data_IF_997246457403
#
_entry.id   IF_997246457403
#
_cell.length_a   1.000
_cell.length_b   1.000
_cell.length_c   1.000
_cell.angle_alpha   90.00
_cell.angle_beta   90.00
_cell.angle_gamma   90.00
#
_symmetry.space_group_name_H-M   'P 1'
#
loop_
_entity.id
_entity.type
_entity.pdbx_description
1 polymer ?
#
# COMPACT_ATOMS: atom_id res chain seq x y z
N UNK A 1 3.62 -13.55 11.78
CA UNK A 1 1.92 -13.90 11.66
C UNK A 1 0.98 -14.06 10.88
N UNK A 2 0.38 -14.69 10.29
CA UNK A 2 -0.68 -14.63 9.31
C UNK A 2 -1.77 -13.21 9.34
N UNK A 3 -2.08 -12.92 8.11
CA UNK A 3 -3.14 -11.75 8.10
C UNK A 3 -4.55 -12.68 8.62
N UNK A 4 -4.75 -13.00 9.73
CA UNK A 4 -6.08 -13.59 10.15
C UNK A 4 -6.14 -13.25 11.89
N UNK A 5 -7.02 -12.32 11.57
CA UNK A 5 -7.85 -11.50 12.64
C UNK A 5 -7.81 -12.70 13.61
N UNK A 6 -8.33 -14.12 14.16
CA UNK A 6 -8.73 -14.69 15.29
C UNK A 6 -7.19 -14.91 15.62
N UNK A 7 -6.00 -15.29 14.74
CA UNK A 7 -4.70 -15.64 15.08
C UNK A 7 -4.16 -14.81 15.73
N UNK A 8 -4.07 -13.23 15.10
CA UNK A 8 -3.18 -12.09 15.75
C UNK A 8 -3.84 -11.92 16.98
N UNK A 9 -5.41 -12.24 17.42
CA UNK A 9 -5.52 -12.02 18.71
C UNK A 9 -5.50 -12.85 20.05
N UNK A 10 -5.29 -13.96 19.36
CA UNK A 10 -4.84 -15.24 20.01
C UNK A 10 -3.09 -14.98 20.37
N UNK A 11 -2.59 -14.36 19.45
CA UNK A 11 -1.34 -14.07 19.87
C UNK A 11 -1.18 -13.10 20.86
N UNK A 12 -1.60 -11.93 20.93
CA UNK A 12 -2.02 -10.62 21.80
C UNK A 12 -2.13 -11.26 23.23
N UNK A 13 -3.35 -11.58 23.23
CA UNK A 13 -3.97 -12.46 24.05
C UNK A 13 -3.23 -13.26 25.07
N UNK A 14 -2.33 -14.17 24.90
CA UNK A 14 -0.89 -15.01 25.12
C UNK A 14 -0.24 -13.84 25.60
N UNK A 15 -0.09 -13.29 24.75
CA UNK A 15 1.05 -11.95 25.13
C UNK A 15 0.97 -10.94 26.17
N UNK A 16 0.04 -10.73 26.12
CA UNK A 16 -0.59 -9.90 27.91
C UNK A 16 -0.10 -10.65 28.87
N UNK A 17 -1.01 -11.74 29.09
CA UNK A 17 -0.81 -12.83 29.77
C UNK A 17 0.66 -12.71 30.89
N UNK A 18 1.81 -12.41 29.76
CA UNK A 18 3.16 -12.80 29.83
C UNK A 18 4.04 -11.44 29.92
N UNK A 19 3.28 -10.38 29.18
CA UNK A 19 4.43 -9.17 29.20
C UNK A 19 3.97 -8.38 29.92
N UNK A 20 5.36 -7.47 30.63
CA UNK A 20 4.47 -6.65 31.46
C UNK A 20 3.87 -5.36 31.11
N UNK A 21 2.98 -4.94 31.66
CA UNK A 21 1.68 -3.88 31.54
C UNK A 21 2.40 -2.58 30.06
N UNK A 22 3.61 -2.60 30.97
CA UNK A 22 4.49 -1.44 30.21
C UNK A 22 4.51 -1.76 28.83
N UNK A 23 4.85 -3.02 28.42
CA UNK A 23 5.40 -3.67 27.30
C UNK A 23 3.89 -3.06 25.81
N UNK A 24 4.87 -2.20 25.00
CA UNK A 24 4.27 -1.83 23.47
C UNK A 24 3.50 -3.04 22.87
N UNK A 25 2.24 -3.46 22.26
CA UNK A 25 1.88 -4.38 21.45
C UNK A 25 1.91 -3.59 20.02
N UNK A 26 2.31 -4.05 18.86
CA UNK A 26 2.39 -3.48 17.64
C UNK A 26 2.55 -4.69 16.49
N UNK A 27 1.26 -4.52 16.05
CA UNK A 27 1.19 -5.98 14.50
C UNK A 27 1.88 -4.87 12.96
N UNK A 28 2.62 -5.86 12.79
CA UNK A 28 2.97 -5.70 11.44
C UNK A 28 1.94 -5.94 10.62
N UNK A 29 0.56 -5.45 9.96
CA UNK A 29 -0.82 -5.76 9.51
C UNK A 29 -0.43 -5.33 8.43
N UNK A 30 -0.87 -5.25 6.81
CA UNK A 30 -0.99 -4.22 5.97
C UNK A 30 -2.71 -4.17 5.71
N UNK A 31 -3.56 -5.11 6.28
CA UNK A 31 -4.91 -4.75 5.55
C UNK A 31 -5.41 -5.38 7.14
N UNK A 32 -5.51 -5.64 8.41
CA UNK A 32 -6.28 -5.34 9.57
C UNK A 32 -5.93 -4.53 10.68
N UNK A 33 -7.07 -3.19 10.26
CA UNK A 33 -6.93 -2.67 11.31
C UNK A 33 -6.86 -2.48 12.63
N UNK A 34 -5.78 -1.43 13.34
CA UNK A 34 -5.87 -2.24 15.04
C UNK A 34 -7.68 -2.80 16.30
N UNK A 35 -8.33 -1.92 15.51
CA UNK A 35 -9.60 -2.27 16.20
C UNK A 35 -9.93 -3.60 15.86
N UNK A 36 -9.68 -4.26 14.57
CA UNK A 36 -9.77 -5.65 14.51
C UNK A 36 -8.61 -6.16 15.46
N UNK A 37 -7.73 -6.15 14.99
CA UNK A 37 -6.27 -6.66 16.01
C UNK A 37 -6.40 -7.21 17.28
N UNK A 38 -6.55 -5.82 17.85
CA UNK A 38 -6.77 -5.66 19.51
C UNK A 38 -7.95 -5.78 19.99
N UNK A 39 -8.93 -6.11 19.16
CA UNK A 39 -10.42 -6.18 19.81
C UNK A 39 -10.53 -6.59 21.42
N UNK A 40 -9.86 -7.78 21.60
CA UNK A 40 -9.81 -8.24 23.31
C UNK A 40 -8.84 -8.12 23.51
N UNK A 41 -7.78 -7.19 23.08
CA UNK A 41 -6.93 -6.54 24.30
C UNK A 41 -7.93 -6.35 25.53
N UNK A 42 -7.25 -6.35 26.68
CA UNK A 42 -7.42 -6.21 27.51
C UNK A 42 -6.47 -4.07 28.13
N UNK A 43 -5.97 -4.20 27.71
CA UNK A 43 -4.92 -2.72 27.49
C UNK A 43 -4.97 -2.22 26.37
N UNK A 44 -6.34 -1.53 25.68
CA UNK A 44 -5.99 -1.31 24.20
C UNK A 44 -5.12 -0.14 24.16
N UNK A 45 -4.48 0.52 25.11
CA UNK A 45 -3.59 1.71 24.97
C UNK A 45 -2.34 1.85 24.66
N UNK A 46 -2.08 0.80 25.18
CA UNK A 46 -0.49 0.18 24.37
C UNK A 46 -0.61 -0.66 23.03
N UNK A 47 -1.72 -0.87 22.09
CA UNK A 47 -1.89 -2.01 21.29
C UNK A 47 -1.77 -0.75 19.83
N UNK A 48 -1.33 -0.88 19.01
CA UNK A 48 -1.17 -0.20 17.52
C UNK A 48 -1.00 -1.28 16.45
N UNK A 49 -0.67 -0.81 15.10
CA UNK A 49 -0.19 -0.83 13.98
C UNK A 49 0.98 -0.53 13.94
N UNK A 50 2.44 -0.91 13.46
CA UNK A 50 3.54 -0.46 12.98
C UNK A 50 3.74 -1.54 11.50
N UNK A 51 3.74 -0.38 10.54
CA UNK A 51 3.10 -1.20 9.05
C UNK A 51 4.35 -1.17 7.85
N UNK A 52 5.52 -1.98 8.25
CA UNK A 52 6.67 -2.03 7.42
C UNK A 52 6.71 -2.41 5.60
N UNK A 53 7.34 -1.47 5.00
CA UNK A 53 7.18 -1.68 3.57
C UNK A 53 8.69 -3.25 3.33
N UNK A 54 8.31 -3.91 2.10
CA UNK A 54 9.19 -4.53 1.90
C UNK A 54 10.08 -3.88 1.08
N UNK A 55 11.41 -4.71 1.24
CA UNK A 55 11.99 -5.25 2.10
C UNK A 55 12.33 -4.16 3.58
N UNK A 56 11.47 -4.30 4.77
CA UNK A 56 11.96 -3.75 6.06
C UNK A 56 13.12 -3.15 6.29
N UNK A 57 14.38 -4.02 6.15
CA UNK A 57 15.59 -3.77 6.34
C UNK A 57 16.17 -2.69 5.16
N UNK A 58 15.76 -2.46 4.22
CA UNK A 58 15.65 -1.08 3.21
C UNK A 58 14.41 -0.34 3.00
N UNK A 59 13.88 -0.45 3.50
CA UNK A 59 12.84 0.52 2.88
C UNK A 59 12.59 1.06 4.19
N UNK A 60 12.94 2.42 4.28
CA UNK A 60 12.92 3.64 5.40
C UNK A 60 11.84 4.22 5.99
N UNK A 61 10.65 4.09 5.58
CA UNK A 61 9.15 4.28 5.65
C UNK A 61 8.50 2.90 6.43
N UNK A 62 7.99 3.66 7.59
CA UNK A 62 7.28 2.62 8.07
C UNK A 62 5.52 3.54 8.89
N UNK A 63 4.36 3.30 8.37
CA UNK A 63 3.65 3.90 9.03
C UNK A 63 3.00 3.60 10.46
N UNK A 64 3.29 4.69 11.39
CA UNK A 64 2.90 4.55 12.60
C UNK A 64 1.30 4.58 12.75
N UNK A 65 0.65 3.31 12.84
CA UNK A 65 -1.30 3.40 12.77
C UNK A 65 -1.67 3.19 14.34
N UNK A 66 -2.19 4.14 15.20
CA UNK A 66 -3.07 4.09 16.16
C UNK A 66 -4.44 3.91 16.11
N UNK A 67 -4.73 2.94 16.80
CA UNK A 67 -6.29 2.86 16.91
C UNK A 67 -6.86 3.62 17.59
N UNK A 68 -7.99 4.09 17.75
CA UNK A 68 -8.94 4.24 18.74
C UNK A 68 -8.72 4.94 20.30
N UNK A 69 -8.23 3.40 20.80
CA UNK A 69 -8.09 3.38 22.04
C UNK A 69 -6.29 3.74 22.46
N UNK A 70 -6.10 3.73 21.24
CA UNK A 70 -3.96 4.20 21.38
C UNK A 70 -4.00 5.30 22.13
N UNK A 71 -2.59 4.99 23.27
CA UNK A 71 -2.30 6.32 23.58
C UNK A 71 -1.38 7.14 22.49
N UNK A 72 -1.54 8.59 22.74
CA UNK A 72 -1.07 9.58 22.18
C UNK A 72 0.58 9.34 22.53
N UNK A 73 0.81 9.21 23.76
CA UNK A 73 2.05 9.19 23.96
C UNK A 73 3.23 8.20 23.64
N UNK A 74 2.09 6.62 23.44
CA UNK A 74 2.75 5.56 22.84
C UNK A 74 3.24 6.09 21.46
N UNK A 75 1.93 6.30 20.42
CA UNK A 75 2.30 6.74 18.75
C UNK A 75 3.53 7.95 18.76
N UNK A 76 3.20 8.75 19.90
CA UNK A 76 4.22 10.14 19.30
C UNK A 76 5.95 9.28 19.58
N UNK A 77 6.33 8.61 21.24
CA UNK A 77 7.11 8.03 21.15
C UNK A 77 7.86 6.74 20.07
N UNK A 78 6.81 6.03 19.48
CA UNK A 78 6.70 4.97 18.54
C UNK A 78 7.33 6.11 17.12
N UNK A 79 6.56 7.15 16.81
CA UNK A 79 7.38 8.38 15.99
C UNK A 79 9.39 8.84 16.56
N UNK A 80 9.35 9.15 17.31
CA UNK A 80 10.30 9.70 17.49
C UNK A 80 11.77 8.05 18.03
N UNK A 81 11.21 6.71 18.05
CA UNK A 81 11.95 5.59 18.11
C UNK A 81 12.33 5.21 16.83
N UNK A 82 11.49 5.18 16.35
CA UNK A 82 11.86 4.82 14.51
C UNK A 82 12.64 5.88 13.80
N UNK A 83 12.96 7.11 13.85
CA UNK A 83 13.81 8.32 13.12
C UNK A 83 14.70 7.82 14.21
N UNK A 84 14.72 7.76 15.47
CA UNK A 84 16.17 7.26 16.33
C UNK A 84 17.23 5.85 15.76
N UNK A 85 16.58 5.11 14.71
CA UNK A 85 16.65 3.95 14.36
C UNK A 85 17.60 4.11 12.56
N UNK A 86 16.88 5.33 12.09
CA UNK A 86 17.08 5.53 11.05
C UNK A 86 15.87 5.53 10.02
N UNK A 87 14.84 5.52 10.54
CA UNK A 87 13.74 4.69 9.58
C UNK A 87 12.88 6.56 9.80
N UNK A 88 12.23 6.30 8.47
CA UNK A 88 10.93 7.88 8.37
C UNK A 88 9.62 7.23 8.38
N UNK A 89 9.09 7.54 9.62
CA UNK A 89 7.97 7.11 10.63
C UNK A 89 6.99 8.18 9.90
N UNK A 90 5.78 7.74 9.22
CA UNK A 90 4.49 8.45 9.12
C UNK A 90 3.47 7.99 10.04
N UNK A 91 2.53 8.88 10.15
CA UNK A 91 1.77 8.56 11.26
C UNK A 91 0.33 8.72 10.50
N UNK A 92 -0.12 7.22 10.53
CA UNK A 92 -1.42 7.23 9.57
C UNK A 92 -2.92 7.09 10.63
N UNK A 93 -3.77 7.38 10.30
CA UNK A 93 -5.43 7.48 11.26
C UNK A 93 -6.06 5.60 10.63
N UNK A 94 -5.95 4.97 11.38
CA UNK A 94 -6.31 3.36 11.46
C UNK A 94 -7.57 3.13 10.20
N UNK A 95 -7.89 3.01 9.08
CA UNK A 95 -8.24 2.14 7.78
C UNK A 95 -7.70 1.23 7.17
N UNK A 96 -8.65 0.58 6.44
CA UNK A 96 -8.29 -0.52 5.31
C UNK A 96 -7.39 -0.46 4.37
N UNK A 97 -6.27 -0.71 4.76
CA UNK A 97 -4.74 -0.26 3.86
C UNK A 97 -4.13 0.55 3.99
N UNK A 98 -4.65 1.39 5.62
CA UNK A 98 -4.00 2.52 5.54
C UNK A 98 -3.95 3.83 4.77
N UNK A 99 -2.42 3.85 4.20
CA UNK A 99 -2.41 5.18 3.45
C UNK A 99 -1.86 4.81 2.29
N UNK A 100 -0.82 3.81 1.94
CA UNK A 100 0.26 3.40 0.97
C UNK A 100 -0.55 2.50 0.01
N UNK A 101 -1.09 1.45 0.95
CA UNK A 101 -1.70 -0.22 0.56
C UNK A 101 -2.72 0.51 -0.57
N UNK A 102 -3.83 1.58 -0.54
CA UNK A 102 -4.72 1.49 -1.40
C UNK A 102 -4.36 2.42 -2.42
N UNK A 103 -3.27 3.04 -2.62
CA UNK A 103 -2.63 3.64 -3.91
C UNK A 103 -1.92 2.80 -4.84
N UNK A 104 -0.69 2.11 -3.96
CA UNK A 104 -0.47 0.71 -4.86
C UNK A 104 -1.07 -0.66 -5.23
N UNK A 105 -2.13 -0.87 -4.65
CA UNK A 105 -3.23 -1.84 -5.21
C UNK A 105 -4.23 -1.21 -6.12
N UNK A 106 -4.16 0.27 -6.16
CA UNK A 106 -5.21 1.03 -6.75
C UNK A 106 -4.34 1.30 -8.22
N UNK A 107 -2.97 1.59 -8.21
CA UNK A 107 -2.53 1.93 -9.68
C UNK A 107 -1.96 0.45 -10.32
N UNK A 108 -2.16 -0.64 -9.44
CA UNK A 108 -2.12 -2.30 -9.84
C UNK A 108 -3.35 -2.52 -10.67
N UNK A 109 -4.28 -1.95 -10.01
CA UNK A 109 -5.84 -2.31 -10.59
C UNK A 109 -5.71 -1.83 -11.91
N UNK A 110 -5.55 -0.01 -11.67
CA UNK A 110 -5.55 0.78 -13.16
C UNK A 110 -5.18 -0.06 -14.44
N UNK A 111 -3.63 -0.30 -13.67
CA UNK A 111 -2.68 -1.32 -15.05
C UNK A 111 -3.32 -2.64 -15.40
N UNK A 112 -4.10 -3.15 -14.60
CA UNK A 112 -4.64 -4.71 -14.78
C UNK A 112 -5.85 -4.20 -15.64
N UNK A 113 -6.42 -3.64 -15.26
CA UNK A 113 -7.50 -2.87 -16.58
C UNK A 113 -7.44 -2.37 -17.55
N UNK A 114 -6.14 -1.87 -17.98
CA UNK A 114 -5.56 -1.21 -19.22
C UNK A 114 -5.44 -2.74 -19.81
N UNK A 115 -4.85 -3.99 -19.36
CA UNK A 115 -4.28 -5.14 -20.17
C UNK A 115 -5.88 -5.64 -20.25
N UNK A 116 -6.76 -6.00 -19.00
CA UNK A 116 -7.87 -6.58 -19.40
C UNK A 116 -8.94 -5.74 -20.88
N UNK A 117 -8.64 -4.58 -20.94
CA UNK A 117 -8.89 -4.18 -22.58
C UNK A 117 -8.51 -3.71 -23.54
N UNK A 118 -7.44 -4.54 -23.45
CA UNK A 118 -6.46 -4.84 -24.46
C UNK A 118 -5.69 -3.40 -25.16
N UNK A 119 -5.03 -2.57 -24.16
CA UNK A 119 -4.55 -1.28 -24.34
C UNK A 119 -2.99 -1.72 -24.80
N UNK A 120 -2.71 -2.37 -23.59
CA UNK A 120 -1.05 -3.27 -23.75
C UNK A 120 -1.10 -4.34 -23.85
N UNK A 121 -0.01 -5.00 -23.71
CA UNK A 121 0.79 -6.26 -22.93
C UNK A 121 0.83 -6.15 -21.41
N UNK A 122 0.78 -7.08 -20.68
CA UNK A 122 1.69 -7.06 -19.24
C UNK A 122 2.82 -6.04 -19.23
N UNK A 123 3.54 -6.63 -20.15
CA UNK A 123 5.35 -6.36 -20.11
C UNK A 123 5.17 -4.59 -20.65
N UNK A 124 4.27 -4.21 -21.90
CA UNK A 124 4.27 -3.04 -22.54
C UNK A 124 3.42 -2.40 -21.18
N UNK A 125 2.44 -2.67 -20.27
CA UNK A 125 1.84 -1.59 -18.89
C UNK A 125 2.67 -1.54 -17.97
N UNK A 126 3.23 -3.02 -17.64
CA UNK A 126 4.56 -1.91 -16.88
C UNK A 126 5.38 -1.48 -17.02
N UNK A 127 6.00 -1.42 -18.22
CA UNK A 127 6.63 -0.12 -18.92
C UNK A 127 6.36 1.24 -18.97
N UNK A 128 5.20 1.56 -19.70
CA UNK A 128 4.72 2.36 -19.60
C UNK A 128 4.36 2.70 -18.03
N UNK A 129 3.77 2.13 -17.40
CA UNK A 129 3.70 2.69 -15.53
C UNK A 129 4.73 3.08 -14.54
N UNK A 130 5.86 2.33 -15.25
CA UNK A 130 7.36 3.19 -14.38
C UNK A 130 7.78 4.29 -14.94
N UNK A 131 7.53 4.69 -16.30
CA UNK A 131 7.50 5.98 -16.71
C UNK A 131 6.87 6.75 -17.32
N UNK A 132 5.45 6.89 -16.32
CA UNK A 132 4.15 7.60 -16.43
C UNK A 132 4.26 8.52 -14.85
N UNK A 133 4.67 6.96 -13.95
CA UNK A 133 4.62 7.68 -12.45
C UNK A 133 5.96 7.31 -11.82
N UNK A 134 6.87 6.98 -12.43
CA UNK A 134 8.24 7.58 -11.89
C UNK A 134 8.99 6.14 -11.41
N UNK A 135 7.97 5.12 -11.22
CA UNK A 135 8.03 3.34 -10.55
C UNK A 135 9.46 3.06 -10.92
N UNK A 136 10.07 2.97 -9.57
CA UNK A 136 11.49 1.98 -9.62
C UNK A 136 11.03 0.49 -10.39
N UNK A 137 10.01 -0.15 -10.22
CA UNK A 137 9.54 -1.13 -11.50
C UNK A 137 8.24 -1.01 -11.36
N UNK A 138 7.17 -1.94 -12.26
CA UNK A 138 6.23 -1.79 -12.85
C UNK A 138 5.16 -2.57 -11.87
N UNK A 139 4.08 -2.11 -11.98
CA UNK A 139 2.43 -2.55 -10.79
C UNK A 139 3.11 -4.32 -11.21
N UNK A 140 2.89 -4.74 -12.12
CA UNK A 140 2.90 -6.24 -12.36
C UNK A 140 4.34 -7.44 -11.80
N UNK A 141 6.11 -6.48 -12.17
CA UNK A 141 6.75 -6.92 -11.88
C UNK A 141 7.11 -6.58 -10.43
N UNK A 142 6.15 -5.50 -9.36
CA UNK A 142 6.10 -5.43 -8.09
C UNK A 142 5.51 -6.76 -7.61
N UNK A 143 4.29 -6.97 -8.28
CA UNK A 143 3.80 -8.37 -7.75
C UNK A 143 4.17 -9.67 -7.59
N UNK A 144 5.16 -9.87 -9.35
CA UNK A 144 5.73 -11.06 -8.81
C UNK A 144 6.99 -10.89 -8.13
N UNK A 145 7.59 -9.97 -7.53
CA UNK A 145 8.97 -9.77 -6.66
C UNK A 145 8.13 -10.02 -5.22
N UNK A 146 7.05 -9.04 -4.75
CA UNK A 146 6.12 -9.78 -3.34
C UNK A 146 5.22 -10.84 -3.02
N UNK A 147 5.59 -11.37 -4.42
CA UNK A 147 3.93 -12.38 -4.19
C UNK A 147 2.72 -11.67 -3.51
N UNK A 148 2.44 -10.48 -4.28
CA UNK A 148 1.19 -10.25 -3.94
C UNK A 148 -0.21 -10.54 -4.34
N UNK A 149 0.15 -11.10 -5.35
CA UNK A 149 -1.15 -11.25 -6.09
C UNK A 149 -2.79 -12.25 -4.84
N UNK A 150 -2.08 -12.58 -4.27
CA UNK A 150 -3.61 -13.22 -3.48
C UNK A 150 -3.71 -12.08 -2.08
N UNK A 151 -2.84 -11.44 -1.88
CA UNK A 151 -3.69 -10.57 -1.12
C UNK A 151 -3.76 -9.14 -1.40
N UNK A 152 -3.89 -8.28 -2.41
CA UNK A 152 -4.33 -7.63 -3.45
C UNK A 152 -5.05 -8.25 -4.07
N UNK A 153 -6.05 -9.31 -4.35
CA UNK A 153 -6.98 -9.86 -4.81
C UNK A 153 -8.20 -9.41 -3.68
N UNK A 154 -7.56 -9.99 -2.60
CA UNK A 154 -8.56 -10.15 -1.32
C UNK A 154 -8.56 -8.20 -0.95
N UNK A 155 -7.47 -7.60 -1.03
CA UNK A 155 -7.64 -6.21 -0.86
C UNK A 155 -8.51 -5.22 -1.60
N UNK A 156 -7.86 -5.50 -2.76
CA UNK A 156 -9.11 -4.62 -4.01
C UNK A 156 -10.92 -5.35 -3.27
N UNK A 157 -10.91 -5.84 -3.19
CA UNK A 157 -12.21 -6.67 -2.89
C UNK A 157 -12.81 -5.86 -1.26
N UNK A 158 -11.82 -6.33 -0.79
CA UNK A 158 -12.74 -5.22 0.25
C UNK A 158 -12.88 -4.04 0.66
N UNK A 159 -11.64 -3.29 -0.21
CA UNK A 159 -11.51 -2.11 -0.70
C UNK A 159 -12.90 -1.62 -1.45
N UNK A 160 -13.24 -2.42 -2.22
CA UNK A 160 -14.76 -1.86 -2.63
C UNK A 160 -15.51 -1.78 -1.78
N UNK A 161 -15.94 -2.33 -0.55
CA UNK A 161 -16.58 -2.16 0.52
C UNK A 161 -16.65 -0.95 1.79
N UNK A 162 -15.24 -1.20 1.55
CA UNK A 162 -14.93 -0.07 2.84
C UNK A 162 -14.14 1.02 2.31
N UNK A 163 -13.82 1.37 1.22
CA UNK A 163 -13.45 2.53 0.11
C UNK A 163 -14.78 3.10 -0.48
N UNK A 164 -14.93 2.21 -1.78
CA UNK A 164 -15.54 3.09 -2.77
C UNK A 164 -15.76 2.08 -3.39
N UNK A 165 -16.55 2.19 -4.52
CA UNK A 165 -17.01 1.30 -5.65
C UNK A 165 -16.01 0.75 -6.89
N UNK A 166 -14.98 2.01 -7.16
CA UNK A 166 -13.59 1.39 -8.12
C UNK A 166 -13.20 0.83 -7.55
N UNK A 167 -12.98 0.21 -6.51
CA UNK A 167 -12.04 -0.86 -5.85
C UNK A 167 -12.39 -2.46 -6.50
N UNK A 168 -12.25 -2.96 -7.35
CA UNK A 168 -12.71 -4.53 -7.40
C UNK A 168 -11.45 -5.15 -7.50
N UNK A 169 -11.70 -6.44 -7.19
CA UNK A 169 -10.24 -7.61 -8.25
C UNK A 169 -10.75 -7.60 -9.66
N UNK A 170 -9.80 -7.25 -10.69
CA UNK A 170 -9.84 -7.79 -12.04
C UNK A 170 -9.86 -9.09 -12.15
N UNK A 171 -10.74 -9.43 -13.15
CA UNK A 171 -10.58 -10.99 -13.63
C UNK A 171 -9.01 -11.13 -14.29
N UNK A 172 -8.24 -10.72 -14.64
CA UNK A 172 -7.05 -11.23 -14.85
C UNK A 172 -6.32 -11.11 -13.13
N UNK A 173 -6.13 -10.77 -12.31
CA UNK A 173 -5.60 -11.08 -11.74
C UNK A 173 -6.17 -12.00 -10.59
N UNK A 174 -7.34 -12.68 -10.99
CA UNK A 174 -8.27 -13.54 -10.46
C UNK A 174 -7.74 -14.82 -11.00
N UNK A 175 -7.26 -14.87 -12.33
CA UNK A 175 -6.72 -16.04 -13.17
C UNK A 175 -5.67 -16.17 -12.63
N UNK A 176 -4.66 -14.93 -12.60
CA UNK A 176 -3.31 -14.89 -12.19
C UNK A 176 -3.12 -15.67 -10.73
N UNK A 177 -3.98 -15.39 -9.78
CA UNK A 177 -3.85 -16.03 -8.73
C UNK A 177 -4.11 -17.31 -8.44
N UNK A 178 -5.47 -17.85 -9.39
CA UNK A 178 -5.44 -19.50 -9.29
C UNK A 178 -4.34 -20.24 -10.35
N UNK A 179 -3.76 -19.56 -10.77
CA UNK A 179 -3.04 -20.09 -11.55
C UNK A 179 -1.76 -20.55 -10.92
N UNK A 180 -1.46 -19.54 -10.26
CA UNK A 180 -0.35 -19.45 -9.13
C UNK A 180 1.51 -18.85 -10.19
N UNK A 181 0.87 -18.54 -11.47
CA UNK A 181 2.13 -18.24 -12.28
C UNK A 181 2.53 -17.18 -12.03
N UNK A 182 3.59 -16.50 -12.38
CA UNK A 182 4.07 -15.18 -12.50
C UNK A 182 3.47 -14.22 -13.57
N UNK A 183 3.04 -12.94 -13.66
CA UNK A 183 2.97 -12.49 -14.59
C UNK A 183 4.32 -12.57 -15.88
N UNK A 184 3.73 -12.31 -16.96
CA UNK A 184 4.78 -12.16 -18.23
C UNK A 184 5.32 -10.67 -17.92
N UNK A 185 6.58 -10.25 -17.05
CA UNK A 185 7.31 -8.83 -17.42
C UNK A 185 8.46 -8.90 -17.64
N UNK A 186 8.68 -7.49 -18.00
CA UNK A 186 10.33 -7.28 -18.47
C UNK A 186 11.62 -7.81 -18.10
N UNK A 187 12.10 -8.59 -18.75
CA UNK A 187 13.46 -9.09 -17.82
C UNK A 187 14.53 -7.48 -17.90
N UNK A 188 15.02 -7.99 -16.85
CA UNK A 188 16.06 -6.76 -16.06
C UNK A 188 17.00 -6.02 -17.89
N UNK A 189 16.97 -4.90 -18.00
CA UNK A 189 17.55 -4.32 -19.59
C UNK A 189 16.81 -4.80 -20.53
N UNK A 190 15.57 -5.33 -20.20
CA UNK A 190 14.82 -5.36 -21.72
C UNK A 190 14.47 -4.29 -22.25
N UNK A 191 14.41 -3.92 -23.56
CA UNK A 191 13.44 -3.11 -24.54
C UNK A 191 11.67 -3.32 -24.38
N UNK A 192 11.09 -3.04 -23.68
CA UNK A 192 10.04 -2.77 -24.25
C UNK A 192 9.34 -1.93 -25.60
N UNK A 193 9.38 -2.62 -26.52
CA UNK A 193 8.62 -1.55 -27.94
C UNK A 193 6.93 -1.42 -27.53
N UNK A 194 6.50 0.46 -27.28
CA UNK A 194 5.38 0.88 -27.55
C UNK A 194 5.44 1.66 -28.22
N UNK A 195 3.82 2.39 -28.79
CA UNK A 195 4.40 3.20 -29.63
C UNK A 195 3.93 4.62 -28.88
N UNK A 196 4.00 6.23 -29.03
CA UNK A 196 3.52 6.97 -28.40
C UNK A 196 2.18 7.01 -28.30
N UNK A 197 1.48 7.05 -28.66
CA UNK A 197 -0.02 6.96 -29.14
C UNK A 197 -0.43 6.29 -27.92
N UNK A 198 -0.21 4.73 -28.14
CA UNK A 198 -0.61 4.01 -26.45
C UNK A 198 -0.04 4.36 -25.29
N UNK A 199 1.17 4.78 -25.34
CA UNK A 199 1.56 5.64 -24.21
C UNK A 199 0.98 6.84 -23.47
N UNK A 200 0.79 7.84 -24.75
CA UNK A 200 -0.40 8.16 -24.03
C UNK A 200 -1.67 8.16 -23.39
N UNK A 201 -2.30 7.40 -23.71
CA UNK A 201 -3.44 6.64 -23.30
C UNK A 201 -3.31 5.79 -22.10
N UNK A 202 -1.96 5.31 -21.71
CA UNK A 202 -1.55 4.56 -20.88
C UNK A 202 -1.59 5.59 -19.46
N UNK A 203 -0.75 6.34 -19.87
CA UNK A 203 0.18 7.22 -18.74
C UNK A 203 -1.06 8.04 -18.44
N UNK A 204 -2.34 8.83 -19.32
CA UNK A 204 -3.17 9.80 -19.06
C UNK A 204 -4.23 8.93 -18.00
N UNK A 205 -4.02 7.68 -17.89
CA UNK A 205 -5.63 6.52 -17.20
C UNK A 205 -4.89 6.29 -16.12
N UNK A 206 -3.48 6.35 -15.55
CA UNK A 206 -2.88 5.89 -14.84
C UNK A 206 -2.20 6.81 -13.57
N UNK A 207 -2.39 8.19 -14.60
CA UNK A 207 -2.48 9.34 -13.89
C UNK A 207 -3.12 9.84 -13.33
N UNK A 208 -4.42 9.59 -13.43
CA UNK A 208 -5.97 9.73 -13.32
C UNK A 208 -6.39 9.31 -12.20
N UNK A 209 -6.09 7.71 -12.31
CA UNK A 209 -6.09 6.58 -11.07
C UNK A 209 -5.24 7.34 -10.31
N UNK A 210 -4.24 7.54 -10.19
CA UNK A 210 -2.91 8.06 -9.09
C UNK A 210 -3.48 8.87 -8.28
N UNK A 211 -3.52 10.15 -8.87
CA UNK A 211 -4.30 11.39 -8.68
C UNK A 211 -5.48 11.11 -7.09
N UNK A 212 -6.59 10.14 -8.33
CA UNK A 212 -7.74 10.20 -7.64
C UNK A 212 -7.89 10.05 -6.76
N UNK A 213 -6.37 8.44 -6.14
CA UNK A 213 -6.19 7.70 -5.11
C UNK A 213 -5.33 9.06 -4.17
N UNK A 214 -4.48 9.48 -4.44
CA UNK A 214 -3.62 10.48 -3.39
C UNK A 214 -4.85 11.36 -3.18
N UNK A 215 -5.67 11.70 -3.36
CA UNK A 215 -6.60 12.94 -3.62
C UNK A 215 -7.49 12.36 -2.15
N UNK A 216 -8.08 10.88 -2.44
CA UNK A 216 -9.22 10.25 -1.72
C UNK A 216 -8.49 10.12 -0.58
N UNK A 217 -7.09 9.63 -0.70
CA UNK A 217 -6.48 9.67 0.86
C UNK A 217 -6.19 10.75 1.67
N UNK A 218 -6.11 11.97 1.21
CA UNK A 218 -5.89 13.37 2.04
C UNK A 218 -7.11 13.83 2.19
N UNK A 219 -8.43 13.36 1.43
CA UNK A 219 -9.80 13.47 1.94
C UNK A 219 -10.34 13.04 2.52
N UNK A 220 -10.12 12.09 3.07
CA UNK A 220 -10.01 10.88 4.38
C UNK A 220 -9.80 11.58 5.29
N UNK A 221 -8.79 12.48 5.43
CA UNK A 221 -8.01 13.20 6.47
C UNK A 221 -6.97 11.83 7.34
N UNK A 222 -6.52 10.78 6.58
CA UNK A 222 -5.92 9.88 8.03
C UNK A 222 -4.57 10.37 7.40
N UNK A 223 -4.06 11.31 6.49
CA UNK A 223 -2.54 11.55 6.54
C UNK A 223 -2.39 13.15 6.49
N UNK A 224 -1.03 13.78 6.62
CA UNK A 224 -0.82 14.86 5.65
C UNK A 224 -0.33 14.78 4.01
N UNK A 225 -0.43 15.76 3.67
CA UNK A 225 0.38 16.17 2.46
C UNK A 225 1.44 15.50 2.97
N UNK A 226 2.59 16.03 3.33
CA UNK A 226 4.27 16.00 3.74
C UNK A 226 4.35 14.27 4.00
N UNK A 227 3.40 13.43 4.89
CA UNK A 227 3.44 11.99 5.49
C UNK A 227 3.14 11.21 3.96
N UNK A 228 2.25 11.91 3.03
CA UNK A 228 2.12 10.96 2.02
C UNK A 228 2.84 10.92 0.72
N UNK A 229 3.30 12.28 0.73
CA UNK A 229 4.37 12.72 -0.56
C UNK A 229 5.62 11.67 -0.18
N UNK A 230 5.95 11.82 1.01
CA UNK A 230 7.29 11.19 1.45
C UNK A 230 7.39 9.70 1.43
N UNK A 231 5.94 9.06 1.86
CA UNK A 231 5.62 7.76 2.20
C UNK A 231 5.64 7.27 0.68
N UNK A 232 4.81 7.95 -0.22
CA UNK A 232 4.64 7.67 -1.91
C UNK A 232 6.20 7.43 -2.46
N UNK A 233 6.76 8.27 -2.32
CA UNK A 233 7.98 8.61 -2.93
C UNK A 233 8.91 7.47 -2.44
N UNK A 234 9.28 6.81 -0.93
CA UNK A 234 10.37 6.38 -0.48
C UNK A 234 9.63 4.71 -0.16
N UNK A 235 8.66 4.70 0.58
CA UNK A 235 8.03 3.01 0.07
C UNK A 235 7.93 2.59 -1.32
N UNK A 236 7.07 3.44 -2.01
CA UNK A 236 6.36 3.16 -2.69
C UNK A 236 7.37 3.21 -4.44
N UNK A 237 8.07 3.84 -4.27
CA UNK A 237 9.19 4.12 -5.24
C UNK A 237 8.19 4.91 -6.48
N UNK A 238 7.44 6.11 -6.33
CA UNK A 238 6.42 6.56 -7.28
C UNK A 238 6.89 8.15 -7.24
N UNK A 239 7.11 9.11 -8.33
CA UNK A 239 7.31 10.18 -8.13
C UNK A 239 6.01 10.83 -6.96
N UNK A 240 6.49 12.20 -6.28
CA UNK A 240 5.57 12.20 -5.03
C UNK A 240 4.60 13.20 -6.05
N UNK A 241 3.28 13.03 -5.44
CA UNK A 241 1.89 13.07 -6.28
C UNK A 241 1.84 14.48 -6.24
N UNK A 242 1.83 15.49 -5.14
CA UNK A 242 1.24 16.66 -5.19
C UNK A 242 2.93 17.34 -6.33
N UNK A 243 3.67 17.23 -6.41
CA UNK A 243 5.34 17.77 -6.44
C UNK A 243 4.50 17.65 -8.25
N UNK A 244 4.06 15.94 -8.53
CA UNK A 244 3.70 15.39 -10.45
C UNK A 244 2.49 16.42 -10.36
N UNK A 245 1.61 16.73 -9.96
CA UNK A 245 0.51 17.61 -10.59
C UNK A 245 0.78 18.72 -10.84
N UNK A 246 1.75 19.54 -9.72
CA UNK A 246 2.47 21.08 -9.98
C UNK A 246 3.21 21.25 -11.22
N UNK A 247 3.81 19.48 -11.58
CA UNK A 247 4.90 19.84 -12.32
C UNK A 247 3.80 19.88 -14.10
N UNK A 248 2.68 18.98 -14.16
CA UNK A 248 2.22 18.84 -15.19
C UNK A 248 1.07 19.68 -15.51
N UNK A 249 0.39 20.58 -13.92
CA UNK A 249 -0.24 21.61 -14.26
C UNK A 249 -1.39 21.30 -14.38
N UNK A 250 -2.82 21.57 -14.74
CA UNK A 250 -4.42 22.07 -14.81
C UNK A 250 -4.84 21.99 -15.91
N UNK A 251 -3.66 21.99 -17.12
CA UNK A 251 -4.43 22.41 -18.29
C UNK A 251 -5.14 20.88 -19.48
#
# INVERSE_FOLDING_TARGET
ATEDKTIKGKIFSELEKICSEKAIFASNSSHLEPESIFEEAKNKKRCLVVHYFFPAERSIIVEIVPGKDTSSEIADFLMKFYEEIGKAPIKVKSRYGYALDPIFEGVFLASALLVEKGIGTVKQVDAMAQRALGLGVGPFTAMNLTGGNPITHHGLSEMNSKINSWFHSPKILERQVTSGKPWDTPGRGEEVKYNDNTFKTVSNILRGAYFGLVCEILDSGIASIADLEMGVENALVMNPPFQMMNKIGID
#
